data_IF_142801083414
#
_entry.id   IF_142801083414
#
_cell.length_a   1.000
_cell.length_b   1.000
_cell.length_c   1.000
_cell.angle_alpha   90.00
_cell.angle_beta   90.00
_cell.angle_gamma   90.00
#
_symmetry.space_group_name_H-M   'P 1'
#
loop_
_entity.id
_entity.type
_entity.pdbx_description
1 polymer ?
#
# COMPACT_ATOMS: atom_id res chain seq x y z
N UNK A 1 -58.38 18.80 -21.34
CA UNK A 1 -58.36 17.50 -21.02
C UNK A 1 -56.74 17.72 -20.75
N UNK A 2 -55.94 18.02 -19.64
CA UNK A 2 -55.00 17.84 -19.07
C UNK A 2 -54.28 16.87 -19.03
N UNK A 3 -53.38 15.95 -20.18
CA UNK A 3 -52.56 14.98 -19.80
C UNK A 3 -51.29 15.13 -18.96
N UNK A 4 -51.56 14.25 -17.93
CA UNK A 4 -50.20 14.15 -16.94
C UNK A 4 -49.72 13.43 -17.53
N UNK A 5 -48.39 13.85 -18.29
CA UNK A 5 -46.88 13.24 -18.43
C UNK A 5 -46.59 12.67 -16.95
N UNK A 6 -46.83 11.26 -16.95
CA UNK A 6 -46.31 10.58 -15.48
C UNK A 6 -44.69 10.13 -16.04
N UNK A 7 -44.04 11.09 -15.73
CA UNK A 7 -42.84 11.31 -15.16
C UNK A 7 -41.83 9.57 -14.50
N UNK A 8 -42.16 8.89 -15.38
CA UNK A 8 -42.01 7.10 -14.43
C UNK A 8 -40.56 7.65 -14.44
N UNK A 9 -39.61 7.44 -13.42
CA UNK A 9 -38.47 7.16 -13.91
C UNK A 9 -37.95 5.83 -13.74
N UNK A 10 -37.00 5.62 -14.92
CA UNK A 10 -36.66 3.98 -14.90
C UNK A 10 -35.80 3.19 -13.39
N UNK A 11 -36.78 2.67 -12.95
CA UNK A 11 -36.70 2.06 -11.90
C UNK A 11 -35.54 0.61 -12.15
N UNK A 12 -34.21 1.46 -11.81
CA UNK A 12 -32.65 0.86 -11.94
C UNK A 12 -32.98 -0.71 -11.30
N UNK A 13 -32.65 -1.83 -12.31
CA UNK A 13 -32.86 -3.36 -11.54
C UNK A 13 -31.42 -3.24 -10.65
N UNK A 14 -31.21 -3.27 -9.39
CA UNK A 14 -30.27 -3.46 -8.45
C UNK A 14 -29.66 -4.63 -9.17
N UNK A 15 -29.97 -5.88 -9.59
CA UNK A 15 -29.17 -7.15 -9.80
C UNK A 15 -28.76 -6.86 -10.71
N UNK A 16 -29.10 -6.24 -11.73
CA UNK A 16 -28.49 -5.99 -13.17
C UNK A 16 -27.28 -5.33 -12.96
N UNK A 17 -27.39 -4.30 -11.99
CA UNK A 17 -26.23 -3.29 -11.70
C UNK A 17 -24.98 -4.25 -10.94
N UNK A 18 -25.39 -5.17 -9.90
CA UNK A 18 -24.79 -5.91 -9.04
C UNK A 18 -23.82 -6.62 -10.43
N UNK A 19 -24.67 -7.32 -11.14
CA UNK A 19 -23.58 -8.57 -12.16
C UNK A 19 -22.93 -7.61 -13.11
N UNK A 20 -22.98 -6.23 -13.01
CA UNK A 20 -22.09 -5.35 -13.94
C UNK A 20 -20.83 -4.80 -13.19
N UNK A 21 -21.15 -5.26 -11.99
CA UNK A 21 -19.97 -4.48 -11.47
C UNK A 21 -19.50 -5.72 -11.06
N UNK A 22 -19.49 -6.46 -10.69
CA UNK A 22 -18.86 -8.34 -10.92
C UNK A 22 -18.53 -8.25 -11.63
N UNK A 23 -19.27 -8.51 -13.04
CA UNK A 23 -17.77 -8.16 -14.28
C UNK A 23 -16.72 -7.67 -14.17
N UNK A 24 -16.89 -6.25 -13.84
CA UNK A 24 -15.94 -4.98 -14.13
C UNK A 24 -15.13 -5.44 -12.79
N UNK A 25 -15.36 -5.96 -11.94
CA UNK A 25 -14.33 -6.01 -10.78
C UNK A 25 -13.12 -7.15 -11.39
N UNK A 26 -13.69 -8.43 -12.20
CA UNK A 26 -13.21 -9.57 -12.56
C UNK A 26 -11.95 -8.74 -13.49
N UNK A 27 -12.50 -7.86 -14.41
CA UNK A 27 -11.43 -7.59 -15.26
C UNK A 27 -10.51 -6.52 -14.30
N UNK A 28 -11.00 -5.81 -13.36
CA UNK A 28 -10.01 -4.82 -12.49
C UNK A 28 -8.62 -5.87 -11.97
N UNK A 29 -9.21 -7.57 -11.55
CA UNK A 29 -8.30 -8.28 -10.81
C UNK A 29 -7.23 -8.58 -11.86
N UNK A 30 -8.10 -8.93 -13.08
CA UNK A 30 -6.84 -9.43 -14.09
C UNK A 30 -5.76 -8.64 -14.49
N UNK A 31 -6.10 -7.27 -14.43
CA UNK A 31 -5.71 -5.88 -15.20
C UNK A 31 -4.48 -5.63 -13.74
N UNK A 32 -5.38 -6.04 -12.80
CA UNK A 32 -3.95 -5.55 -11.52
C UNK A 32 -2.89 -6.17 -11.18
N UNK A 33 -3.41 -8.00 -11.55
CA UNK A 33 -2.36 -9.08 -11.34
C UNK A 33 -1.20 -8.76 -12.99
N UNK A 34 -1.67 -8.38 -13.92
CA UNK A 34 -0.40 -8.42 -14.82
C UNK A 34 0.06 -7.64 -14.45
N UNK A 35 -0.16 -5.85 -13.95
CA UNK A 35 0.44 -4.84 -13.92
C UNK A 35 1.53 -5.31 -12.72
N UNK A 36 1.06 -6.29 -11.94
CA UNK A 36 2.01 -6.51 -10.74
C UNK A 36 3.21 -7.82 -11.58
N UNK A 37 3.09 -8.37 -12.09
CA UNK A 37 3.80 -9.63 -12.97
C UNK A 37 4.97 -8.15 -13.86
N UNK A 38 4.33 -7.01 -14.49
CA UNK A 38 5.44 -6.46 -14.49
C UNK A 38 5.88 -5.64 -13.77
N UNK A 39 5.79 -5.33 -12.80
CA UNK A 39 6.55 -4.95 -11.65
C UNK A 39 7.63 -5.79 -10.98
N UNK A 40 7.33 -7.09 -11.10
CA UNK A 40 8.56 -8.19 -10.81
C UNK A 40 9.30 -8.07 -11.70
N UNK A 41 9.37 -7.81 -13.10
CA UNK A 41 10.38 -7.67 -14.14
C UNK A 41 11.32 -6.58 -13.45
N UNK A 42 10.16 -5.31 -13.18
CA UNK A 42 10.68 -4.22 -12.66
C UNK A 42 11.79 -4.11 -11.79
N UNK A 43 11.83 -5.42 -10.17
CA UNK A 43 12.14 -5.25 -9.02
C UNK A 43 13.65 -6.53 -9.78
N UNK A 44 13.21 -7.20 -11.02
CA UNK A 44 14.49 -7.88 -10.92
C UNK A 44 15.71 -6.89 -11.70
N UNK A 45 15.03 -5.87 -12.73
CA UNK A 45 15.85 -4.95 -13.34
C UNK A 45 16.71 -4.10 -12.23
N UNK A 46 15.84 -3.47 -11.43
CA UNK A 46 16.16 -2.63 -10.07
C UNK A 46 17.91 -3.23 -9.40
N UNK A 47 17.09 -4.56 -8.94
CA UNK A 47 18.11 -5.04 -8.06
C UNK A 47 19.91 -5.69 -9.33
N UNK A 48 19.52 -5.62 -10.44
CA UNK A 48 20.58 -6.11 -11.24
C UNK A 48 21.38 -4.74 -11.65
N UNK A 49 20.73 -3.41 -11.60
CA UNK A 49 21.25 -2.53 -11.55
C UNK A 49 21.37 -1.61 -10.50
N UNK A 50 20.95 -1.96 -9.19
CA UNK A 50 21.64 -1.60 -8.04
C UNK A 50 20.48 -0.13 -8.00
N UNK A 51 19.30 0.35 -8.57
CA UNK A 51 18.42 1.14 -8.11
C UNK A 51 17.52 1.12 -7.32
N UNK A 52 17.35 2.00 -6.91
CA UNK A 52 16.19 1.92 -5.63
C UNK A 52 14.46 1.69 -6.01
N UNK A 53 13.99 0.77 -5.20
CA UNK A 53 12.41 0.64 -5.41
C UNK A 53 11.51 1.98 -5.52
N UNK A 54 11.86 2.75 -4.81
CA UNK A 54 11.29 4.18 -5.35
C UNK A 54 11.43 5.10 -5.49
N UNK A 55 10.89 5.38 -6.97
CA UNK A 55 10.80 6.57 -7.80
C UNK A 55 9.41 7.66 -7.31
N UNK A 56 10.05 8.01 -7.00
CA UNK A 56 8.62 9.19 -6.46
C UNK A 56 8.78 10.35 -7.53
N UNK A 57 9.59 10.98 -8.32
CA UNK A 57 9.33 11.38 -9.83
C UNK A 57 8.29 10.47 -10.65
N UNK A 58 8.72 9.46 -10.75
CA UNK A 58 8.02 9.04 -11.58
C UNK A 58 6.56 8.39 -11.10
N UNK A 59 6.67 8.28 -9.85
CA UNK A 59 5.27 7.60 -9.62
C UNK A 59 4.40 9.25 -8.89
N UNK A 60 4.64 10.50 -9.15
CA UNK A 60 3.87 11.49 -9.21
C UNK A 60 3.73 11.72 -10.41
N UNK A 61 4.79 11.52 -11.96
CA UNK A 61 4.43 11.44 -12.94
C UNK A 61 3.37 10.46 -14.00
N UNK A 62 3.16 9.34 -13.20
CA UNK A 62 1.96 8.25 -13.07
C UNK A 62 0.79 8.97 -12.78
N UNK A 63 0.50 9.32 -11.70
CA UNK A 63 -0.34 9.71 -10.93
C UNK A 63 -1.08 11.07 -11.64
N UNK A 64 -0.46 11.79 -11.94
CA UNK A 64 -0.64 13.02 -12.80
C UNK A 64 -1.75 12.52 -14.46
N UNK A 65 -0.79 11.70 -14.93
CA UNK A 65 -1.47 11.29 -16.19
C UNK A 65 -2.27 10.31 -16.13
N UNK A 66 -2.48 9.22 -15.35
CA UNK A 66 -3.40 8.66 -15.03
C UNK A 66 -4.95 9.36 -14.60
N UNK A 67 -4.61 10.91 -13.75
CA UNK A 67 -5.55 11.38 -13.65
C UNK A 67 -6.09 12.96 -14.79
N UNK A 68 -5.38 12.73 -15.83
CA UNK A 68 -5.47 13.27 -16.96
C UNK A 68 -6.59 12.73 -17.99
N UNK A 69 -6.47 11.51 -17.61
CA UNK A 69 -6.89 9.70 -18.41
C UNK A 69 -8.42 10.09 -17.96
N UNK A 70 -8.95 10.70 -16.73
CA UNK A 70 -10.16 10.41 -15.73
C UNK A 70 -11.22 11.20 -16.47
N UNK A 71 -12.23 11.26 -16.44
CA UNK A 71 -13.47 11.88 -16.66
C UNK A 71 -13.50 13.19 -15.45
N UNK A 72 -13.57 14.35 -15.61
CA UNK A 72 -14.09 15.11 -14.69
C UNK A 72 -14.04 15.10 -13.34
N UNK A 73 -15.27 14.13 -13.47
CA UNK A 73 -16.12 13.59 -12.26
C UNK A 73 -15.58 12.61 -11.47
N UNK A 74 -14.45 11.90 -12.30
CA UNK A 74 -13.75 10.75 -11.16
C UNK A 74 -12.35 10.64 -11.47
N UNK A 75 -11.58 12.17 -11.56
CA UNK A 75 -10.25 12.80 -11.52
C UNK A 75 -9.83 12.90 -9.89
N UNK A 76 -10.79 13.16 -8.81
CA UNK A 76 -10.97 13.27 -7.28
C UNK A 76 -10.09 11.85 -6.96
N UNK A 77 -10.56 11.06 -7.41
CA UNK A 77 -10.41 9.78 -6.93
C UNK A 77 -9.25 8.80 -7.64
N UNK A 78 -8.89 9.72 -8.61
CA UNK A 78 -7.74 9.03 -9.35
C UNK A 78 -6.39 8.71 -8.51
N UNK A 79 -5.74 10.15 -7.68
CA UNK A 79 -4.37 9.98 -6.98
C UNK A 79 -4.36 9.12 -5.61
N UNK A 80 -5.12 9.03 -4.92
CA UNK A 80 -5.37 8.08 -4.14
C UNK A 80 -5.47 6.47 -4.49
N UNK A 81 -6.03 6.04 -5.60
CA UNK A 81 -6.32 4.70 -6.14
C UNK A 81 -5.09 4.12 -7.21
N UNK A 82 -4.26 5.21 -7.79
CA UNK A 82 -2.93 5.36 -8.48
C UNK A 82 -1.75 5.32 -7.05
N UNK A 83 -2.01 5.95 -6.05
CA UNK A 83 -1.28 5.40 -4.59
C UNK A 83 -1.22 4.25 -3.98
N UNK A 84 -2.52 3.95 -3.57
CA UNK A 84 -2.36 2.98 -3.21
C UNK A 84 -1.59 1.77 -4.40
N UNK A 85 -2.12 1.78 -5.27
CA UNK A 85 -1.33 0.95 -6.24
C UNK A 85 0.13 0.53 -6.33
N UNK A 86 0.38 1.82 -6.35
CA UNK A 86 2.00 2.38 -6.18
C UNK A 86 2.50 1.58 -4.95
N UNK A 87 2.11 1.92 -3.68
CA UNK A 87 2.57 0.94 -2.47
C UNK A 87 2.24 -0.09 -2.44
N UNK A 88 1.32 -0.50 -3.13
CA UNK A 88 1.44 -2.50 -3.11
C UNK A 88 1.90 -2.99 -3.96
N UNK A 89 2.36 -1.99 -5.35
CA UNK A 89 3.68 -2.89 -5.90
C UNK A 89 4.91 -2.61 -5.55
N UNK A 90 5.44 -1.71 -4.51
CA UNK A 90 6.45 -1.57 -3.97
C UNK A 90 6.67 -2.45 -2.97
N UNK A 91 5.54 -2.76 -1.91
CA UNK A 91 5.85 -3.75 -0.92
C UNK A 91 5.95 -4.84 -1.91
N UNK A 92 5.49 -5.82 -2.62
CA UNK A 92 5.73 -6.69 -3.55
C UNK A 92 7.15 -7.04 -4.22
N UNK A 93 7.55 -5.93 -4.88
CA UNK A 93 8.99 -5.61 -5.00
C UNK A 93 9.89 -5.88 -3.61
N UNK A 94 9.65 -5.64 -2.81
CA UNK A 94 10.44 -5.50 -1.79
C UNK A 94 10.73 -6.78 -1.24
N UNK A 95 8.87 -7.86 -1.60
CA UNK A 95 9.02 -9.44 -1.04
C UNK A 95 9.62 -10.11 -1.90
N UNK A 96 10.34 -9.62 -3.03
CA UNK A 96 10.71 -10.38 -4.07
C UNK A 96 12.05 -10.08 -3.98
N UNK A 97 12.78 -9.14 -3.53
CA UNK A 97 13.98 -8.74 -3.10
C UNK A 97 14.72 -9.37 -1.81
N UNK A 98 13.65 -9.58 -0.87
CA UNK A 98 13.72 -10.05 0.21
C UNK A 98 14.11 -11.39 0.43
N UNK A 99 13.09 -12.05 -0.18
CA UNK A 99 13.62 -14.05 -0.31
C UNK A 99 14.21 -14.05 -1.50
N UNK A 100 15.46 -13.26 -1.99
CA UNK A 100 16.35 -13.59 -2.49
C UNK A 100 17.53 -13.22 -1.52
N UNK A 101 17.20 -12.30 -0.25
CA UNK A 101 18.34 -12.44 0.80
C UNK A 101 18.24 -12.82 1.35
N UNK A 102 16.72 -13.93 2.03
CA UNK A 102 16.87 -15.24 2.51
C UNK A 102 18.22 -15.98 2.98
N UNK A 103 19.06 -15.98 1.74
CA UNK A 103 20.39 -17.06 1.89
C UNK A 103 22.02 -15.86 2.38
N UNK A 104 21.29 -14.66 2.48
CA UNK A 104 22.89 -13.81 3.36
C UNK A 104 22.24 -12.78 4.38
N UNK A 105 21.64 -13.45 5.33
CA UNK A 105 21.61 -13.24 6.67
C UNK A 105 23.32 -13.14 7.02
N UNK A 106 23.80 -11.93 7.35
CA UNK A 106 25.13 -11.88 8.24
C UNK A 106 25.13 -12.23 8.81
N UNK A 107 26.16 -13.04 8.97
CA UNK A 107 26.85 -13.86 10.00
C UNK A 107 26.28 -12.82 11.53
N UNK A 108 26.56 -11.89 11.41
CA UNK A 108 25.90 -10.49 12.38
C UNK A 108 24.76 -10.91 13.23
N UNK A 109 24.22 -11.11 12.92
CA UNK A 109 22.51 -11.81 13.55
C UNK A 109 22.91 -12.67 14.43
N UNK A 110 23.82 -14.12 14.42
CA UNK A 110 24.06 -15.13 15.22
C UNK A 110 24.95 -14.53 16.79
N UNK A 111 25.01 -13.31 16.53
CA UNK A 111 25.33 -12.62 17.74
C UNK A 111 24.15 -11.69 18.42
N UNK A 112 23.25 -12.95 19.36
CA UNK A 112 21.88 -11.90 19.71
C UNK A 112 22.97 -11.43 20.71
N UNK A 113 23.02 -10.02 20.35
CA UNK A 113 23.75 -8.91 21.62
C UNK A 113 22.70 -8.80 22.63
N UNK A 114 22.65 -9.08 23.48
CA UNK A 114 21.92 -8.67 25.19
C UNK A 114 21.31 -7.54 24.89
N UNK A 115 20.38 -7.01 24.99
CA UNK A 115 19.15 -5.81 24.74
C UNK A 115 20.08 -4.90 26.16
N UNK A 116 20.19 -4.23 25.63
CA UNK A 116 21.19 -2.87 27.25
C UNK A 116 20.31 -3.25 28.36
N UNK A 117 20.93 -3.55 29.52
CA UNK A 117 19.82 -3.33 30.71
C UNK A 117 19.10 -1.65 31.09
N UNK A 118 19.72 -0.76 30.39
CA UNK A 118 19.17 0.42 30.34
C UNK A 118 19.30 1.02 29.19
N UNK A 119 18.16 1.52 28.56
CA UNK A 119 17.88 1.97 27.54
C UNK A 119 16.80 3.47 27.50
N UNK A 120 17.06 4.22 26.84
CA UNK A 120 16.58 5.23 26.19
C UNK A 120 15.82 5.21 24.95
N UNK A 121 14.60 5.07 25.15
CA UNK A 121 14.08 4.63 23.98
C UNK A 121 11.88 5.71 23.97
N UNK A 122 12.18 6.12 22.59
CA UNK A 122 11.33 7.04 22.08
C UNK A 122 10.30 6.02 21.51
N UNK A 123 8.96 6.10 22.08
CA UNK A 123 7.72 5.27 22.05
C UNK A 123 6.43 6.51 20.91
N UNK A 124 5.98 6.72 20.55
CA UNK A 124 4.40 7.31 19.30
C UNK A 124 3.64 6.88 20.30
N UNK A 125 2.63 7.85 21.43
CA UNK A 125 1.43 7.48 21.63
C UNK A 125 1.60 7.59 23.28
N UNK A 126 0.65 7.35 24.32
CA UNK A 126 0.62 8.00 25.36
C UNK A 126 0.84 6.63 25.98
N UNK A 127 1.11 6.40 27.69
CA UNK A 127 1.27 5.84 28.38
C UNK A 127 0.36 4.64 28.78
N UNK A 128 0.64 3.41 28.87
CA UNK A 128 -0.31 2.17 28.36
C UNK A 128 -0.57 2.03 26.73
N UNK A 129 -0.43 2.20 25.88
CA UNK A 129 -0.06 1.86 24.94
C UNK A 129 0.55 0.89 24.30
N UNK A 130 0.54 0.15 23.37
CA UNK A 130 1.42 -1.19 22.86
C UNK A 130 2.71 -1.12 22.50
N UNK A 131 2.93 0.25 22.31
CA UNK A 131 4.50 0.51 22.10
C UNK A 131 5.18 0.71 23.70
N UNK A 132 4.32 1.25 24.39
CA UNK A 132 5.21 1.69 25.70
C UNK A 132 4.76 0.12 26.63
N UNK A 133 4.14 -0.66 26.45
CA UNK A 133 3.94 -1.75 27.33
C UNK A 133 4.75 -2.72 26.71
N UNK A 134 5.15 -3.20 25.22
CA UNK A 134 6.38 -3.54 24.41
C UNK A 134 7.31 -3.16 24.95
N UNK A 135 7.95 -1.84 24.95
CA UNK A 135 9.16 -1.17 25.50
C UNK A 135 9.54 -1.88 27.27
N UNK A 136 8.55 -1.86 28.15
CA UNK A 136 8.69 -2.73 29.45
C UNK A 136 8.90 -3.73 29.65
N UNK A 137 8.66 -4.67 28.57
CA UNK A 137 8.57 -6.27 28.20
C UNK A 137 10.00 -6.54 27.93
N UNK A 138 10.21 -5.61 26.52
CA UNK A 138 11.77 -5.94 26.32
C UNK A 138 13.27 -5.25 27.24
N UNK A 139 13.01 -4.51 27.79
CA UNK A 139 14.25 -3.50 28.47
C UNK A 139 13.73 -3.91 29.97
N UNK A 140 14.78 -3.74 30.76
CA UNK A 140 14.92 -4.14 32.44
C UNK A 140 13.79 -2.67 33.36
N UNK A 141 14.94 -1.33 32.57
CA UNK A 141 14.68 -0.36 32.94
C UNK A 141 14.85 0.79 32.03
N UNK A 142 13.85 1.04 31.25
CA UNK A 142 13.97 1.79 30.26
C UNK A 142 13.39 3.17 30.36
N UNK A 143 14.22 4.31 30.10
CA UNK A 143 13.69 5.76 30.02
C UNK A 143 12.94 6.04 28.76
N UNK A 144 11.80 5.94 28.96
CA UNK A 144 10.99 6.60 27.79
C UNK A 144 10.08 7.59 27.94
N UNK A 145 10.62 8.15 26.65
CA UNK A 145 10.23 9.49 26.15
C UNK A 145 8.91 9.31 24.81
N UNK A 146 8.09 9.68 25.31
CA UNK A 146 6.56 9.50 24.84
C UNK A 146 6.18 10.63 23.67
N UNK A 147 6.09 9.93 22.27
CA UNK A 147 6.44 10.84 21.37
C UNK A 147 4.82 11.35 20.53
N UNK A 148 3.80 12.85 20.58
CA UNK A 148 2.74 12.54 19.86
C UNK A 148 2.73 12.37 18.76
#
# INVERSE_FOLDING_TARGET
>A
MTSQETNTTPVIDLSVSRARIDEIDAQIIELFERRMHIAADVAAYKRATGKPVLDKTREAAKIDKATELASDEFKKFIPPLFGMMMEMSRAYQHSLLDEVSEGVVPAAIDEVAELPAAAHVAVQGVEGAYQHIACRELFVDPDIVFLP
#
